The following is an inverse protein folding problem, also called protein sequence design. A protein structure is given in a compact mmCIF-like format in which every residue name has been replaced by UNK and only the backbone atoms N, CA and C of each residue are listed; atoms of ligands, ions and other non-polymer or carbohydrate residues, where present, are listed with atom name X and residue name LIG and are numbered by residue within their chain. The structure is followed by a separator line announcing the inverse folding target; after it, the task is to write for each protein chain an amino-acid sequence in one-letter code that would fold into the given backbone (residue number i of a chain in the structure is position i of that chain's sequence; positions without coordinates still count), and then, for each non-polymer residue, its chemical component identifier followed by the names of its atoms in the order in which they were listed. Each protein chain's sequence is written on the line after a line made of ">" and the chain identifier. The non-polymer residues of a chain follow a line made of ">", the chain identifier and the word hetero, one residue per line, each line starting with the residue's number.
data_IF_245078850309
#
_entry.id   IF_245078850309
#
_cell.length_a   1.000
_cell.length_b   1.000
_cell.length_c   1.000
_cell.angle_alpha   90.00
_cell.angle_beta   90.00
_cell.angle_gamma   90.00
#
_symmetry.space_group_name_H-M   'P 1'
#
loop_
_entity.id
_entity.type
_entity.pdbx_description
1 polymer ?
#
# COMPACT_ATOMS: atom_id res chain seq x y z
N UNK A 1 18.60 2.38 -9.44
CA UNK A 1 18.47 3.36 -8.42
C UNK A 1 16.91 4.54 -8.36
N UNK A 2 15.60 3.65 -7.80
CA UNK A 2 14.32 4.10 -8.44
C UNK A 2 14.18 5.28 -7.08
N UNK A 3 14.73 5.67 -6.16
CA UNK A 3 14.39 6.68 -5.48
C UNK A 3 14.32 8.10 -5.87
N UNK A 4 14.59 8.48 -6.94
CA UNK A 4 15.36 10.05 -7.79
C UNK A 4 14.00 10.71 -8.34
N UNK A 5 13.55 10.05 -9.36
CA UNK A 5 12.11 9.83 -10.49
C UNK A 5 10.81 10.05 -9.30
N UNK A 6 10.55 9.58 -8.39
CA UNK A 6 9.09 9.55 -7.78
C UNK A 6 9.28 11.05 -6.76
N UNK A 7 10.86 11.39 -6.06
CA UNK A 7 11.43 12.30 -4.99
C UNK A 7 10.66 13.37 -6.31
N UNK A 8 10.89 13.92 -7.52
CA UNK A 8 10.66 15.14 -8.51
C UNK A 8 9.67 15.10 -8.42
N UNK A 9 8.63 14.30 -8.95
CA UNK A 9 6.88 14.07 -9.15
C UNK A 9 6.26 14.88 -8.00
N UNK A 10 6.26 14.67 -6.89
CA UNK A 10 6.06 14.56 -5.77
C UNK A 10 6.14 15.99 -4.99
N UNK A 11 7.41 16.65 -5.34
CA UNK A 11 7.74 17.97 -4.64
C UNK A 11 7.22 19.38 -5.52
N UNK A 12 5.86 18.76 -6.37
CA UNK A 12 5.60 20.37 -6.84
C UNK A 12 4.43 20.30 -6.62
N UNK A 13 3.62 19.64 -5.16
CA UNK A 13 2.52 20.32 -4.90
C UNK A 13 2.82 20.72 -3.20
N UNK A 14 2.68 22.40 -3.07
CA UNK A 14 2.88 22.75 -1.65
C UNK A 14 2.06 22.79 -0.61
N UNK A 15 1.15 21.66 -0.65
CA UNK A 15 0.51 20.84 0.43
C UNK A 15 1.33 19.92 0.92
N UNK A 16 2.33 19.38 0.58
CA UNK A 16 3.20 18.44 0.72
C UNK A 16 4.54 18.35 2.05
N UNK A 17 4.38 19.74 2.61
CA UNK A 17 5.18 20.40 3.86
C UNK A 17 4.89 19.66 4.62
N UNK A 18 3.50 19.55 4.96
CA UNK A 18 3.01 19.03 6.11
C UNK A 18 2.57 17.68 6.67
N UNK A 19 3.26 17.06 5.75
CA UNK A 19 3.19 15.28 5.94
C UNK A 19 4.46 14.82 6.69
N UNK A 20 4.40 14.95 7.78
CA UNK A 20 5.30 14.42 8.55
C UNK A 20 5.43 12.65 8.05
N UNK A 21 6.23 12.48 7.41
CA UNK A 21 6.74 10.80 6.97
C UNK A 21 7.56 10.37 8.13
N UNK A 22 7.00 9.80 8.88
CA UNK A 22 7.28 9.21 9.93
C UNK A 22 8.41 8.14 9.01
N UNK A 23 9.37 7.48 9.80
CA UNK A 23 10.45 6.43 9.35
C UNK A 23 9.58 5.57 8.24
N UNK A 24 10.65 5.92 6.88
CA UNK A 24 10.21 4.68 5.89
C UNK A 24 9.77 3.30 6.21
N UNK A 25 8.32 3.14 6.51
CA UNK A 25 8.06 1.39 7.09
C UNK A 25 8.24 0.77 5.66
N UNK A 26 8.65 -0.65 5.88
CA UNK A 26 8.94 -2.10 4.79
C UNK A 26 7.48 -1.51 4.09
N UNK A 27 6.23 -1.69 4.84
CA UNK A 27 5.00 -1.62 3.79
C UNK A 27 5.56 -0.40 2.60
N UNK A 28 5.52 0.53 2.89
CA UNK A 28 5.89 1.99 2.25
C UNK A 28 6.78 1.56 1.01
N UNK A 29 7.86 0.79 1.23
CA UNK A 29 9.04 0.65 0.21
C UNK A 29 8.36 -0.15 -0.82
N UNK A 30 8.12 -1.43 0.01
CA UNK A 30 6.87 -2.44 -1.10
C UNK A 30 5.83 -1.98 -2.06
N UNK A 31 5.21 -1.15 -1.71
CA UNK A 31 4.25 -0.53 -2.14
C UNK A 31 4.49 0.36 -3.29
N UNK A 32 5.58 1.03 -2.82
CA UNK A 32 6.28 2.35 -4.29
C UNK A 32 6.67 0.91 -5.28
N UNK A 33 7.36 -0.01 -5.08
CA UNK A 33 8.18 -0.59 -5.83
C UNK A 33 7.12 -1.92 -6.98
N UNK A 34 5.65 -2.21 -6.04
CA UNK A 34 4.47 -2.77 -7.03
C UNK A 34 3.78 -1.77 -7.46
N UNK A 35 3.60 -0.20 -7.60
CA UNK A 35 3.02 0.83 -8.23
C UNK A 35 3.91 1.40 -9.54
N UNK A 36 5.42 0.99 -9.22
CA UNK A 36 6.17 1.49 -10.37
C UNK A 36 6.17 0.22 -11.66
N UNK A 37 6.06 -1.08 -10.93
CA UNK A 37 5.89 -2.09 -11.84
C UNK A 37 4.63 -2.32 -12.52
N UNK A 38 3.64 -1.76 -11.49
CA UNK A 38 2.15 -2.33 -12.24
C UNK A 38 1.29 -1.14 -12.57
N UNK A 39 1.70 -0.24 -12.20
CA UNK A 39 1.19 1.63 -12.16
C UNK A 39 0.46 1.47 -11.21
N UNK A 40 -0.09 2.72 -11.17
CA UNK A 40 -1.16 3.41 -10.02
C UNK A 40 -2.27 2.36 -9.68
N UNK A 41 -2.97 1.82 -8.53
CA UNK A 41 -3.95 1.29 -8.69
C UNK A 41 -5.25 2.38 -8.78
N UNK A 42 -6.37 1.79 -8.85
CA UNK A 42 -7.81 2.59 -8.82
C UNK A 42 -8.31 2.71 -7.60
N UNK A 43 -8.39 1.58 -7.17
CA UNK A 43 -8.56 1.91 -5.56
C UNK A 43 -8.20 1.35 -4.64
N UNK A 44 -7.80 1.03 -3.57
CA UNK A 44 -7.01 0.22 -2.40
C UNK A 44 -7.80 0.42 -1.05
N UNK A 45 -7.93 -0.43 -0.52
CA UNK A 45 -8.73 -0.85 1.07
C UNK A 45 -8.19 -1.30 2.04
N UNK A 46 -8.04 -0.27 2.96
CA UNK A 46 -6.92 -1.11 3.98
C UNK A 46 -7.34 -0.97 5.22
N UNK A 47 -7.12 -1.33 6.27
CA UNK A 47 -7.69 -1.53 7.80
C UNK A 47 -7.12 0.04 8.18
N UNK A 48 -7.50 0.63 9.59
CA UNK A 48 -7.23 1.60 10.44
C UNK A 48 -5.91 1.01 11.10
N UNK A 49 -5.23 0.99 10.58
CA UNK A 49 -3.39 0.93 10.73
C UNK A 49 -2.63 2.14 10.73
N UNK A 50 -1.78 2.58 11.47
CA UNK A 50 -1.06 3.81 11.49
C UNK A 50 0.07 3.56 10.28
N UNK A 51 0.48 2.61 9.85
CA UNK A 51 0.98 2.12 8.60
C UNK A 51 0.27 2.21 7.49
N UNK A 52 -0.75 2.37 7.37
CA UNK A 52 -1.57 2.36 6.35
C UNK A 52 -1.52 4.22 5.81
N UNK A 53 -1.44 5.05 6.74
CA UNK A 53 -1.46 6.42 6.52
C UNK A 53 -0.71 7.50 5.31
N UNK A 54 0.50 6.69 5.02
CA UNK A 54 0.98 7.18 3.82
C UNK A 54 0.85 6.89 2.70
N UNK A 55 0.43 5.48 2.52
CA UNK A 55 -0.47 4.83 1.24
C UNK A 55 -1.45 5.50 1.06
N UNK A 56 -2.40 5.83 1.94
CA UNK A 56 -3.57 6.50 2.11
C UNK A 56 -3.41 8.24 1.42
N UNK A 57 -2.58 8.98 1.92
CA UNK A 57 -2.04 10.09 1.13
C UNK A 57 -1.65 9.96 0.08
N UNK A 58 -0.51 8.99 -0.34
CA UNK A 58 -0.20 8.72 -1.82
C UNK A 58 -1.25 8.84 -2.69
N UNK A 59 -2.12 8.12 -2.16
CA UNK A 59 -3.43 7.62 -3.16
C UNK A 59 -4.65 8.40 -3.22
N UNK A 60 -4.04 9.95 -2.45
CA UNK A 60 -5.11 11.00 -2.95
C UNK A 60 -4.21 12.08 -3.10
N UNK A 61 -3.28 12.05 -3.93
CA UNK A 61 -2.26 12.86 -4.22
C UNK A 61 -2.31 12.43 -5.42
N UNK A 62 -2.37 11.21 -5.97
CA UNK A 62 -1.98 10.62 -7.33
C UNK A 62 -3.34 10.73 -8.33
N UNK A 63 -4.29 10.55 -7.35
CA UNK A 63 -5.75 10.19 -7.75
C UNK A 63 -6.61 11.16 -7.61
N UNK A 64 -6.47 11.94 -7.00
CA UNK A 64 -7.04 13.31 -6.46
C UNK A 64 -8.29 13.47 -5.69
N UNK A 65 -8.53 14.20 -4.57
CA UNK A 65 -9.33 14.57 -3.79
C UNK A 65 -11.03 14.32 -3.95
N UNK A 66 -11.61 13.90 -3.17
CA UNK A 66 -12.97 13.08 -3.41
C UNK A 66 -13.17 11.77 -4.13
N UNK A 67 -12.34 11.45 -4.53
CA UNK A 67 -12.69 10.25 -5.29
C UNK A 67 -13.05 8.66 -4.67
N UNK A 68 -12.94 8.76 -3.41
CA UNK A 68 -12.78 7.83 -2.14
C UNK A 68 -12.06 6.53 -3.26
N UNK A 69 -10.68 7.10 -3.51
CA UNK A 69 -9.48 6.35 -3.34
C UNK A 69 -8.92 5.33 -3.15
N UNK A 70 -9.08 6.13 -1.52
CA UNK A 70 -8.43 4.80 -0.59
C UNK A 70 -9.93 4.97 0.69
N UNK A 71 -10.66 3.48 0.75
CA UNK A 71 -11.65 3.40 1.08
C UNK A 71 -11.16 2.26 2.67
N UNK A 72 -11.35 3.43 3.93
CA UNK A 72 -11.10 2.66 5.41
C UNK A 72 -12.31 2.21 5.52
N UNK A 73 -12.06 0.91 6.03
CA UNK A 73 -12.93 -0.24 6.14
C UNK A 73 -12.65 -0.94 7.47
N UNK A 74 -13.73 -1.32 8.67
CA UNK A 74 -13.57 -2.34 9.54
C UNK A 74 -12.56 -3.85 8.81
N UNK A 75 -12.00 -4.16 9.78
CA UNK A 75 -11.09 -5.88 9.12
C UNK A 75 -12.39 -6.55 8.30
N UNK A 76 -13.71 -6.52 8.90
CA UNK A 76 -14.45 -7.50 7.96
C UNK A 76 -14.46 -7.41 6.36
N UNK A 77 -13.65 -5.95 5.85
CA UNK A 77 -13.73 -6.15 4.46
C UNK A 77 -12.47 -6.86 3.89
N UNK A 78 -11.45 -7.04 4.97
CA UNK A 78 -10.61 -7.77 4.77
C UNK A 78 -10.34 -9.07 4.42
N UNK A 79 -11.78 -9.64 4.56
CA UNK A 79 -11.83 -11.04 4.41
C UNK A 79 -10.86 -11.69 2.55
N UNK A 80 -11.19 -11.17 1.98
CA UNK A 80 -10.54 -11.32 0.79
C UNK A 80 -9.18 -11.97 1.01
N UNK A 81 -8.47 -10.54 1.05
CA UNK A 81 -7.06 -10.82 1.56
C UNK A 81 -6.51 -12.00 2.77
N UNK A 82 -7.87 -11.79 3.95
CA UNK A 82 -7.23 -12.67 5.26
C UNK A 82 -7.47 -14.38 4.07
N UNK A 83 -8.74 -14.42 3.40
CA UNK A 83 -8.42 -15.59 2.56
C UNK A 83 -7.49 -16.10 1.80
N UNK A 84 -6.70 -15.42 1.38
CA UNK A 84 -5.88 -15.60 0.19
C UNK A 84 -4.37 -16.13 0.92
N UNK A 85 -4.21 -15.05 2.30
CA UNK A 85 -3.49 -15.54 3.21
C UNK A 85 -3.57 -17.08 3.68
N UNK A 86 -4.49 -17.40 4.03
CA UNK A 86 -5.26 -18.65 4.54
C UNK A 86 -4.71 -19.96 3.73
N UNK A 87 -4.95 -19.72 2.11
CA UNK A 87 -5.25 -20.24 0.56
C UNK A 87 -3.36 -20.40 1.13
N UNK A 88 -2.70 -19.39 0.87
CA UNK A 88 -1.51 -19.10 0.50
C UNK A 88 -0.49 -19.86 1.49
N UNK A 89 -0.99 -19.69 2.92
CA UNK A 89 0.00 -20.25 4.15
C UNK A 89 -0.34 -22.23 3.97
N UNK A 90 -1.70 -22.57 3.56
CA UNK A 90 -1.99 -24.04 3.20
C UNK A 90 -0.82 -24.49 2.34
N UNK A 91 -1.10 -23.94 1.05
CA UNK A 91 -0.13 -24.37 -0.07
C UNK A 91 1.46 -23.96 0.49
N UNK A 92 1.77 -23.00 1.11
CA UNK A 92 3.18 -23.73 1.67
C UNK A 92 3.80 -24.54 2.74
N UNK A 93 2.22 -24.18 4.09
CA UNK A 93 3.00 -25.44 4.36
C UNK A 93 2.55 -26.75 4.29
N UNK A 94 1.72 -27.46 3.73
CA UNK A 94 1.61 -28.74 2.74
C UNK A 94 3.03 -28.98 1.24
N UNK A 95 3.37 -27.84 0.64
CA UNK A 95 4.76 -27.50 0.54
C UNK A 95 5.98 -27.91 1.26
N UNK A 96 5.77 -27.34 2.20
CA UNK A 96 7.03 -27.39 3.38
C UNK A 96 6.75 -29.08 4.07
N UNK A 97 5.75 -29.34 4.52
CA UNK A 97 5.86 -30.90 5.20
C UNK A 97 6.23 -32.05 4.00
N UNK A 98 6.60 -31.65 2.46
CA UNK A 98 6.45 -32.50 1.75
C UNK A 98 8.44 -32.30 1.13
N UNK A 99 9.02 -31.20 1.96
CA UNK A 99 9.89 -30.85 1.40
C UNK A 99 11.02 -31.36 2.62
N UNK A 100 10.41 -31.21 4.18
CA UNK A 100 11.17 -31.46 5.41
C UNK A 100 10.32 -32.65 6.23
#
# INVERSE_FOLDING_TARGET
>A
MPGTLLCSILNRSPAFEQVQITEPQLSWMVFLDAVLDNGVPSRIQGDRGGENRDVSILMLLLRGLNRASFVWGPSVFNTRIERLWVVLGCYFGCQWNVFF
#
